data_IF_067765865092
#
_entry.id   IF_067765865092
#
_cell.length_a   1.000
_cell.length_b   1.000
_cell.length_c   1.000
_cell.angle_alpha   90.00
_cell.angle_beta   90.00
_cell.angle_gamma   90.00
#
_symmetry.space_group_name_H-M   'P 1'
#
loop_
_entity.id
_entity.type
_entity.pdbx_description
1 polymer ?
#
# COMPACT_ATOMS: atom_id res chain seq x y z
N UNK A 1 -20.88 -0.47 -6.57
CA UNK A 1 -20.52 -0.48 -5.18
C UNK A 1 -18.74 -1.09 -4.96
N UNK A 2 -18.60 -0.35 -3.53
CA UNK A 2 -17.15 -0.36 -3.75
C UNK A 2 -16.67 -0.30 -1.78
N UNK A 3 -15.71 -1.23 -1.59
CA UNK A 3 -15.26 -1.33 -0.33
C UNK A 3 -14.64 -0.83 0.19
N UNK A 4 -13.85 0.39 1.34
CA UNK A 4 -13.22 1.18 1.61
C UNK A 4 -12.24 0.05 3.06
N UNK A 5 -11.36 -0.18 2.93
CA UNK A 5 -10.42 -0.87 4.18
C UNK A 5 -9.73 0.46 4.47
N UNK A 6 -9.63 0.57 5.98
CA UNK A 6 -9.12 1.99 6.48
C UNK A 6 -8.03 1.46 7.89
N UNK A 7 -7.06 1.47 8.12
CA UNK A 7 -6.43 1.48 9.30
C UNK A 7 -5.15 2.76 9.69
N UNK A 8 -5.16 2.25 10.98
CA UNK A 8 -4.56 3.57 11.72
C UNK A 8 -3.16 2.75 12.70
N UNK A 9 -1.73 3.43 12.10
CA UNK A 9 -0.42 3.10 12.08
C UNK A 9 -0.39 3.50 13.19
N UNK A 10 0.50 3.44 14.35
CA UNK A 10 1.27 4.33 15.24
C UNK A 10 2.59 4.13 15.20
N UNK A 11 3.65 5.03 15.26
CA UNK A 11 5.20 4.59 15.69
C UNK A 11 5.52 5.18 16.80
N UNK A 12 6.54 4.58 17.02
CA UNK A 12 7.18 5.31 18.13
C UNK A 12 8.44 6.17 17.60
N UNK A 13 9.02 6.55 16.71
CA UNK A 13 9.71 7.10 16.12
C UNK A 13 9.17 8.51 15.38
N UNK A 14 9.73 9.79 15.56
CA UNK A 14 9.47 10.89 14.93
C UNK A 14 8.92 11.10 13.84
N UNK A 15 7.99 11.52 13.28
CA UNK A 15 7.54 11.96 11.81
C UNK A 15 9.06 11.89 10.98
N UNK A 16 9.89 12.76 11.18
CA UNK A 16 11.24 12.91 10.22
C UNK A 16 11.62 11.52 10.17
N UNK A 17 11.96 10.89 11.26
CA UNK A 17 12.35 9.25 10.86
C UNK A 17 11.64 8.26 10.17
N UNK A 18 10.29 8.50 10.09
CA UNK A 18 9.27 7.55 9.35
C UNK A 18 8.66 8.09 7.54
N UNK A 19 9.06 9.61 7.91
CA UNK A 19 9.05 10.19 6.36
C UNK A 19 10.55 9.57 5.39
N UNK A 20 11.29 9.57 6.20
CA UNK A 20 13.10 9.82 6.04
C UNK A 20 12.54 7.71 5.02
N UNK A 21 12.10 6.87 5.64
CA UNK A 21 12.41 5.65 4.99
C UNK A 21 10.61 5.61 4.08
N UNK A 22 9.94 6.25 4.46
CA UNK A 22 8.50 6.30 3.28
C UNK A 22 8.86 7.57 1.86
N UNK A 23 10.09 8.13 2.11
CA UNK A 23 10.63 8.75 0.83
C UNK A 23 11.84 8.10 0.18
N UNK A 24 12.42 6.58 0.41
CA UNK A 24 13.21 5.68 -0.12
C UNK A 24 12.33 4.70 -0.53
N UNK A 25 12.84 4.48 -2.06
CA UNK A 25 12.80 3.56 -3.09
C UNK A 25 13.51 2.07 -2.02
N UNK A 26 14.31 2.01 -1.65
CA UNK A 26 14.66 0.94 -0.97
C UNK A 26 13.99 -0.22 -0.09
N UNK A 27 13.65 1.43 1.18
CA UNK A 27 12.07 0.71 1.75
C UNK A 27 11.02 0.39 1.29
N UNK A 28 10.77 0.70 0.32
CA UNK A 28 9.69 -0.05 -0.78
C UNK A 28 9.68 -1.30 -1.24
N UNK A 29 11.36 -1.77 -1.93
CA UNK A 29 11.69 -3.17 -2.15
C UNK A 29 11.94 -4.23 -1.35
N UNK A 30 12.53 -3.63 0.31
CA UNK A 30 12.15 -4.17 1.34
C UNK A 30 11.31 -4.91 1.81
N UNK A 31 9.92 -3.42 1.63
CA UNK A 31 8.75 -4.11 2.53
C UNK A 31 8.45 -4.83 1.78
N UNK A 32 7.87 -5.22 0.26
CA UNK A 32 7.15 -6.27 -0.73
C UNK A 32 7.89 -6.96 -0.55
N UNK A 33 9.09 -7.52 -0.62
CA UNK A 33 9.81 -8.50 -0.50
C UNK A 33 9.74 -9.50 0.56
N UNK A 34 9.63 -8.81 2.10
CA UNK A 34 9.29 -8.87 3.08
C UNK A 34 8.04 -9.85 3.38
N UNK A 35 6.73 -9.46 3.05
CA UNK A 35 5.45 -9.63 2.68
C UNK A 35 5.45 -10.77 2.08
N UNK A 36 6.37 -11.10 1.37
CA UNK A 36 6.25 -12.49 0.52
C UNK A 36 6.42 -11.96 -1.07
N UNK A 37 6.07 -10.87 -1.43
CA UNK A 37 5.58 -10.38 -2.72
C UNK A 37 7.21 -10.92 -3.47
N UNK A 38 6.86 -11.02 -4.44
CA UNK A 38 8.15 -11.64 -5.42
C UNK A 38 8.15 -10.79 -7.03
N UNK A 39 9.51 -10.33 -7.62
CA UNK A 39 9.33 -9.69 -8.53
C UNK A 39 9.52 -7.81 -8.48
N UNK A 40 9.49 -7.68 -6.85
CA UNK A 40 9.24 -6.53 -6.87
C UNK A 40 10.09 -5.49 -7.31
N UNK A 41 9.58 -4.57 -8.33
CA UNK A 41 10.31 -3.91 -9.29
C UNK A 41 9.91 -2.13 -8.73
N UNK A 42 11.19 -1.51 -8.66
CA UNK A 42 10.92 0.59 -8.39
C UNK A 42 10.74 0.46 -9.85
N UNK A 43 9.71 0.68 -10.39
CA UNK A 43 9.96 0.84 -11.79
C UNK A 43 10.48 2.73 -12.39
N UNK A 44 9.83 3.56 -11.09
CA UNK A 44 10.01 5.28 -11.03
C UNK A 44 10.00 5.28 -10.17
N UNK A 45 10.98 6.59 -9.97
CA UNK A 45 10.95 7.63 -8.45
C UNK A 45 10.99 8.89 -9.35
N UNK A 46 10.51 9.65 -8.51
CA UNK A 46 10.73 11.47 -8.49
C UNK A 46 10.49 12.17 -7.22
N UNK A 47 11.60 12.67 -7.14
CA UNK A 47 11.49 13.70 -5.70
C UNK A 47 11.68 15.00 -6.06
N UNK A 48 10.96 16.01 -5.68
CA UNK A 48 11.01 17.40 -5.99
C UNK A 48 10.93 18.08 -4.18
N UNK A 49 10.69 19.18 -4.55
CA UNK A 49 10.70 20.36 -3.55
C UNK A 49 9.28 19.78 -2.56
N UNK A 50 8.48 19.78 -3.75
CA UNK A 50 7.11 19.71 -2.86
C UNK A 50 6.60 17.87 -3.04
N UNK A 51 7.40 17.06 -3.09
CA UNK A 51 6.96 15.38 -2.68
C UNK A 51 7.81 14.34 -3.76
N UNK A 52 7.19 13.26 -3.28
CA UNK A 52 7.75 12.27 -3.64
C UNK A 52 6.97 11.43 -4.34
N UNK A 53 7.29 10.87 -5.41
CA UNK A 53 6.62 9.59 -6.53
C UNK A 53 7.37 8.32 -6.81
N UNK A 54 6.31 7.39 -6.41
CA UNK A 54 7.09 6.16 -6.92
C UNK A 54 6.31 5.40 -7.76
N UNK A 55 6.28 4.61 -8.32
CA UNK A 55 5.41 3.71 -9.05
C UNK A 55 6.15 2.30 -9.10
N UNK A 56 5.65 1.15 -8.08
CA UNK A 56 6.23 0.05 -8.05
C UNK A 56 5.14 -1.05 -8.81
N UNK A 57 6.09 -2.40 -9.13
CA UNK A 57 5.46 -3.51 -9.74
C UNK A 57 6.06 -4.55 -9.01
N UNK A 58 5.00 -5.33 -8.94
CA UNK A 58 4.85 -6.22 -7.74
C UNK A 58 3.97 -7.47 -8.16
N UNK A 59 4.15 -8.88 -7.55
CA UNK A 59 3.59 -10.19 -7.77
C UNK A 59 3.05 -10.49 -6.45
N UNK A 60 1.95 -10.91 -6.25
CA UNK A 60 1.42 -10.65 -4.62
C UNK A 60 0.87 -12.49 -5.10
N UNK A 61 1.18 -13.11 -3.85
CA UNK A 61 0.62 -14.66 -3.72
C UNK A 61 -0.86 -14.22 -3.39
N UNK A 62 -1.93 -15.37 -4.25
CA UNK A 62 -3.39 -14.99 -3.85
C UNK A 62 -3.87 -16.51 -3.60
N UNK A 63 -4.20 -16.35 -2.58
CA UNK A 63 -5.01 -17.89 -1.79
C UNK A 63 -6.40 -17.96 -2.30
N UNK A 64 -6.54 -17.84 -3.45
CA UNK A 64 -7.96 -17.90 -3.97
C UNK A 64 -9.08 -18.35 -3.88
N UNK A 65 -10.42 -18.26 -3.48
CA UNK A 65 -11.38 -19.48 -3.75
C UNK A 65 -11.45 -19.88 -4.83
N UNK A 66 -12.42 -20.87 -5.60
CA UNK A 66 -12.43 -21.62 -6.68
C UNK A 66 -12.72 -20.36 -7.69
N UNK A 67 -13.53 -19.87 -7.59
CA UNK A 67 -14.44 -19.01 -8.54
C UNK A 67 -13.70 -17.90 -8.80
N UNK A 68 -12.81 -17.67 -8.09
CA UNK A 68 -11.83 -16.69 -8.71
C UNK A 68 -10.63 -17.13 -8.95
N UNK A 69 -10.57 -18.20 -9.34
CA UNK A 69 -8.51 -18.97 -9.76
C UNK A 69 -8.23 -18.66 -11.11
N UNK A 70 -9.60 -18.78 -11.93
CA UNK A 70 -9.57 -19.13 -13.23
C UNK A 70 -9.27 -17.16 -13.74
N UNK A 71 -9.99 -16.49 -13.12
CA UNK A 71 -9.48 -14.90 -13.13
C UNK A 71 -8.31 -13.99 -12.55
N UNK A 72 -8.02 -14.18 -11.11
CA UNK A 72 -6.86 -13.68 -10.57
C UNK A 72 -5.08 -14.82 -10.37
N UNK A 73 -5.51 -16.06 -10.49
CA UNK A 73 -3.92 -17.15 -10.75
C UNK A 73 -3.75 -16.89 -9.44
N UNK A 74 -2.57 -17.76 -9.33
CA UNK A 74 -1.79 -18.31 -8.03
C UNK A 74 -1.18 -17.19 -7.34
N UNK A 75 -0.52 -16.24 -8.64
CA UNK A 75 0.20 -15.12 -8.47
C UNK A 75 -0.63 -13.65 -9.08
N UNK A 76 -0.40 -12.49 -8.89
CA UNK A 76 -0.76 -11.28 -9.38
C UNK A 76 -0.20 -10.45 -9.20
N UNK A 77 -0.09 -9.71 -10.68
CA UNK A 77 0.67 -8.39 -11.15
C UNK A 77 -0.13 -7.47 -10.82
N UNK A 78 0.70 -6.57 -9.31
CA UNK A 78 -0.02 -5.25 -8.89
C UNK A 78 1.21 -4.10 -9.38
N UNK A 79 0.67 -3.19 -10.54
CA UNK A 79 0.99 -2.18 -10.24
C UNK A 79 0.77 -0.84 -9.39
N UNK A 80 1.60 -0.28 -8.40
CA UNK A 80 1.05 0.88 -7.66
C UNK A 80 1.75 2.32 -7.10
N UNK A 81 1.32 3.04 -7.87
CA UNK A 81 1.47 4.38 -8.15
C UNK A 81 1.39 5.23 -7.12
N UNK A 82 2.30 5.85 -6.00
CA UNK A 82 2.15 6.76 -4.86
C UNK A 82 2.33 8.39 -5.45
N UNK A 83 2.00 9.14 -4.71
CA UNK A 83 2.32 10.87 -4.65
C UNK A 83 2.25 11.11 -3.40
N UNK A 84 3.19 11.17 -2.88
CA UNK A 84 3.30 12.16 -1.58
C UNK A 84 3.84 13.81 -1.43
N UNK A 85 3.35 14.27 -0.70
CA UNK A 85 3.53 15.56 -0.73
C UNK A 85 2.80 16.14 0.91
N UNK A 86 3.94 17.15 0.93
CA UNK A 86 4.19 17.96 1.90
C UNK A 86 2.75 18.94 2.77
N UNK A 87 2.02 18.59 3.37
CA UNK A 87 0.82 19.24 3.81
C UNK A 87 0.82 20.58 4.44
N UNK A 88 2.04 20.65 5.32
CA UNK A 88 2.15 21.14 6.38
C UNK A 88 3.47 20.89 6.77
N UNK A 89 4.25 21.44 7.71
CA UNK A 89 5.10 21.30 8.53
C UNK A 89 4.93 19.78 9.49
N UNK A 90 5.47 19.07 8.99
CA UNK A 90 5.75 17.22 9.46
C UNK A 90 4.57 16.75 9.13
N UNK A 91 3.53 17.23 8.40
CA UNK A 91 2.57 16.29 7.74
C UNK A 91 2.60 15.96 6.21
N UNK A 92 2.39 14.95 6.20
CA UNK A 92 2.31 14.45 4.90
C UNK A 92 1.21 13.61 4.17
N UNK A 93 0.79 13.72 3.08
CA UNK A 93 -0.44 12.97 2.45
C UNK A 93 0.41 12.60 1.68
N UNK A 94 -0.87 11.22 1.02
CA UNK A 94 -0.35 10.37 -0.12
C UNK A 94 -1.49 10.07 -0.87
N UNK A 95 -1.44 9.87 -2.02
CA UNK A 95 -2.50 9.50 -2.92
C UNK A 95 -1.95 8.45 -3.53
N UNK A 96 -2.28 7.12 -3.59
CA UNK A 96 -2.17 5.79 -4.20
C UNK A 96 -3.26 5.16 -5.26
N UNK A 97 -2.67 4.45 -6.00
CA UNK A 97 -3.78 3.94 -6.85
C UNK A 97 -2.49 2.58 -7.09
N UNK A 98 -3.28 1.40 -6.98
CA UNK A 98 -3.13 -0.01 -7.29
C UNK A 98 -4.12 -0.48 -8.35
N UNK A 99 -3.46 -0.71 -9.35
CA UNK A 99 -4.24 -1.82 -10.39
C UNK A 99 -3.39 -3.23 -10.68
N UNK A 100 -4.70 -4.09 -10.53
CA UNK A 100 -4.13 -5.53 -10.84
C UNK A 100 -4.37 -6.10 -12.53
N UNK A 101 -3.56 -6.23 -12.98
CA UNK A 101 -2.99 -7.41 -14.00
C UNK A 101 -4.11 -8.02 -15.02
N UNK A 102 -4.90 -7.99 -15.32
CA UNK A 102 -6.00 -9.18 -16.06
C UNK A 102 -7.45 -8.48 -15.04
N UNK A 103 -7.49 -8.13 -14.16
CA UNK A 103 -8.10 -8.14 -13.23
C UNK A 103 -9.17 -6.69 -13.42
N UNK A 104 -10.55 -6.39 -13.49
CA UNK A 104 -11.18 -5.35 -13.57
C UNK A 104 -11.43 -4.95 -12.35
N UNK A 105 -10.53 -4.78 -11.34
CA UNK A 105 -10.47 -3.97 -9.96
C UNK A 105 -9.71 -3.10 -10.14
N UNK A 106 -9.66 -2.01 -9.27
CA UNK A 106 -8.77 -0.75 -9.04
C UNK A 106 -8.71 -0.55 -7.40
N UNK A 107 -7.55 -0.48 -7.02
CA UNK A 107 -7.21 0.20 -5.72
C UNK A 107 -6.67 1.73 -5.63
N UNK A 108 -7.47 2.76 -4.91
CA UNK A 108 -7.95 3.96 -4.47
C UNK A 108 -7.22 4.20 -2.99
N UNK A 109 -6.59 5.22 -2.71
CA UNK A 109 -6.27 5.49 -1.37
C UNK A 109 -5.57 6.20 -0.94
N UNK A 110 -5.32 6.61 0.16
CA UNK A 110 -4.47 7.92 1.32
C UNK A 110 -4.22 7.33 2.07
N UNK A 111 -3.25 8.35 2.41
CA UNK A 111 -2.80 8.33 3.83
C UNK A 111 -2.05 9.09 4.33
N UNK A 112 -2.15 9.69 5.57
CA UNK A 112 -1.52 11.13 6.34
C UNK A 112 -1.07 10.86 7.76
N UNK A 113 0.34 10.73 7.10
CA UNK A 113 1.60 10.60 8.37
C UNK A 113 1.62 12.23 8.51
N UNK A 114 1.61 12.12 10.34
CA UNK A 114 1.27 13.71 11.14
C UNK A 114 2.20 12.94 12.46
N UNK A 115 3.06 13.94 13.10
CA UNK A 115 3.56 13.77 14.54
C UNK A 115 2.26 13.60 15.52
N UNK A 116 2.86 12.85 16.57
CA UNK A 116 1.75 12.92 17.72
C UNK A 116 2.44 12.57 19.26
N UNK A 117 2.66 13.68 20.23
CA UNK A 117 3.98 13.52 20.85
C UNK A 117 5.51 13.40 20.26
N UNK A 118 5.83 12.62 20.53
CA UNK A 118 7.59 11.78 20.38
C UNK A 118 7.40 11.37 19.45
N UNK A 119 6.30 10.33 19.27
CA UNK A 119 6.18 9.55 17.82
C UNK A 119 5.30 9.81 16.37
N UNK A 120 4.65 9.28 15.72
CA UNK A 120 4.10 9.92 14.78
C UNK A 120 2.99 8.74 14.37
N UNK A 121 1.57 8.98 13.97
CA UNK A 121 0.28 8.19 12.76
C UNK A 121 0.49 8.00 11.60
N UNK A 122 -0.28 7.42 11.63
CA UNK A 122 -0.11 6.96 9.83
C UNK A 122 -1.79 6.63 9.02
N UNK A 123 -2.53 6.93 9.18
CA UNK A 123 -3.74 7.21 8.71
C UNK A 123 -4.02 6.40 7.24
N UNK A 124 -4.54 5.21 7.08
CA UNK A 124 -4.71 4.65 5.70
C UNK A 124 -6.19 4.53 5.61
N UNK A 125 -6.84 4.80 4.20
CA UNK A 125 -7.67 4.37 3.37
C UNK A 125 -7.75 3.66 2.64
N UNK A 126 -8.32 2.78 2.13
CA UNK A 126 -8.27 2.37 0.83
C UNK A 126 -9.59 1.66 -0.21
N UNK A 127 -9.61 2.32 -1.15
CA UNK A 127 -10.95 2.22 -1.25
C UNK A 127 -10.51 0.98 -2.71
N UNK A 128 -11.87 -0.18 -2.69
CA UNK A 128 -11.62 -1.38 -4.05
C UNK A 128 -13.07 -1.20 -4.40
N UNK A 129 -12.83 -1.17 -5.76
CA UNK A 129 -13.83 -1.49 -6.58
C UNK A 129 -13.93 -2.04 -7.88
N UNK A 130 -14.59 -2.95 -8.07
CA UNK A 130 -14.38 -4.07 -9.14
C UNK A 130 -15.57 -4.17 -10.17
N UNK A 131 -15.33 -3.80 -11.30
CA UNK A 131 -16.25 -3.69 -12.17
C UNK A 131 -16.64 -5.47 -13.40
N UNK A 132 -16.60 -6.00 -12.40
CA UNK A 132 -17.67 -7.34 -12.66
C UNK A 132 -18.91 -7.47 -12.74
N UNK A 133 -19.48 -8.36 -13.46
CA UNK A 133 -21.01 -8.44 -13.19
C UNK A 133 -21.11 -9.69 -12.54
N UNK A 134 -21.78 -9.31 -11.64
CA UNK A 134 -22.72 -11.18 -11.24
C UNK A 134 -21.55 -11.30 -9.42
N UNK A 135 -20.24 -11.02 -9.70
CA UNK A 135 -19.51 -11.45 -8.80
C UNK A 135 -18.52 -10.01 -8.40
N UNK A 136 -18.76 -9.29 -8.64
CA UNK A 136 -17.83 -7.90 -8.61
C UNK A 136 -17.74 -7.72 -6.71
N UNK A 137 -18.99 -7.40 -6.15
CA UNK A 137 -18.80 -7.54 -4.80
C UNK A 137 -18.06 -8.72 -4.29
N UNK A 138 -17.88 -9.75 -4.58
CA UNK A 138 -17.72 -10.99 -3.82
C UNK A 138 -16.00 -10.69 -4.13
N UNK A 139 -15.81 -10.41 -5.77
CA UNK A 139 -14.23 -9.67 -5.61
C UNK A 139 -14.04 -8.91 -4.61
N UNK A 140 -14.37 -7.54 -4.84
CA UNK A 140 -14.30 -6.43 -3.48
C UNK A 140 -13.84 -7.11 -2.48
N UNK A 141 -15.04 -7.98 -1.70
CA UNK A 141 -14.63 -8.21 -0.31
C UNK A 141 -13.73 -9.20 -0.24
N UNK A 142 -13.50 -9.67 -1.33
CA UNK A 142 -11.64 -11.07 -1.17
C UNK A 142 -10.65 -9.79 -1.11
N UNK A 143 -10.77 -8.63 -1.81
CA UNK A 143 -10.02 -7.92 -1.90
C UNK A 143 -9.36 -7.04 -0.84
N UNK A 144 -10.41 -6.85 -0.25
CA UNK A 144 -10.42 -5.78 1.07
C UNK A 144 -9.88 -6.45 2.38
N UNK A 145 -10.33 -8.17 2.28
CA UNK A 145 -9.52 -9.30 3.30
C UNK A 145 -8.02 -9.49 3.32
N UNK A 146 -7.87 -9.81 1.78
CA UNK A 146 -6.11 -9.37 1.49
C UNK A 146 -5.67 -8.39 1.80
N UNK A 147 -5.90 -7.12 1.58
CA UNK A 147 -5.63 -5.89 1.99
C UNK A 147 -5.47 -5.86 3.52
N UNK A 148 -6.92 -5.94 4.19
CA UNK A 148 -6.42 -5.90 5.67
C UNK A 148 -5.50 -6.59 6.23
N UNK A 149 -5.22 -7.97 5.62
CA UNK A 149 -3.88 -8.83 6.35
C UNK A 149 -2.31 -7.93 5.56
N UNK A 150 -2.53 -7.47 4.37
CA UNK A 150 -1.16 -6.87 3.98
C UNK A 150 -1.11 -5.89 4.81
N UNK A 151 -1.93 -5.37 4.94
CA UNK A 151 -1.73 -3.62 6.02
C UNK A 151 -1.00 -4.26 7.30
N UNK A 152 -1.51 -5.32 7.99
CA UNK A 152 -1.01 -5.64 8.82
C UNK A 152 0.50 -6.10 8.72
N UNK A 153 0.58 -6.75 7.67
CA UNK A 153 2.00 -7.25 7.63
C UNK A 153 2.77 -6.29 7.14
N UNK A 154 2.66 -4.96 6.57
CA UNK A 154 3.08 -4.17 6.47
C UNK A 154 3.66 -3.26 7.30
N UNK A 155 2.75 -2.76 8.04
CA UNK A 155 2.74 -2.27 10.06
C UNK A 155 3.90 -2.96 10.21
N UNK A 156 3.90 -4.50 10.43
CA UNK A 156 4.52 -5.63 11.75
C UNK A 156 6.45 -4.71 10.84
N UNK A 157 6.50 -4.98 9.99
CA UNK A 157 7.69 -5.13 9.25
C UNK A 157 8.49 -3.55 9.35
N UNK A 158 7.28 -2.35 8.69
CA UNK A 158 7.65 -1.03 9.18
C UNK A 158 8.23 -0.61 10.43
N UNK A 159 7.44 -1.24 11.30
CA UNK A 159 7.99 -1.09 13.09
C UNK A 159 9.39 -1.53 13.18
N UNK A 160 9.66 -3.09 12.58
CA UNK A 160 10.76 -3.37 12.86
C UNK A 160 12.02 -3.07 11.60
N UNK A 161 11.75 -2.35 10.59
CA UNK A 161 12.84 -1.63 10.12
C UNK A 161 13.03 -0.38 10.77
N UNK A 162 12.12 0.32 11.57
CA UNK A 162 12.30 1.42 11.92
C UNK A 162 13.18 1.34 13.25
N UNK A 163 13.21 0.35 13.96
CA UNK A 163 13.45 -0.41 15.05
C UNK A 163 15.21 -0.66 14.85
N UNK A 164 15.52 -1.32 13.87
CA UNK A 164 16.83 -1.90 13.35
C UNK A 164 17.60 -0.01 12.52
N UNK A 165 17.17 0.59 11.94
CA UNK A 165 17.79 1.66 11.66
C UNK A 165 18.53 2.70 12.21
#
# INVERSE_FOLDING_TARGET
MSVTVRARHEYRHPVSKVWEAFSDPEFYQAKFESIGHRNVEVVSTESDDDGFSIEVSREVPLDVPGFLRNMLGEWNTLLQNEHWSEAGKGVYTNELEIEARGVPAVMTGTMKLSGKGKGCVNEVAITIRASVPLIGGKLEQFVAKDTEATLAAEYEFIQEYLDGA
#
